data_IF_509431575077
#
_entry.id   IF_509431575077
#
_cell.length_a   1.000
_cell.length_b   1.000
_cell.length_c   1.000
_cell.angle_alpha   90.00
_cell.angle_beta   90.00
_cell.angle_gamma   90.00
#
_symmetry.space_group_name_H-M   'P 1'
#
loop_
_entity.id
_entity.type
_entity.pdbx_description
1 polymer ?
#
# COMPACT_ATOMS: atom_id res chain seq x y z
N UNK A 1 -29.70 -50.18 -87.35
CA UNK A 1 -30.12 -50.14 -86.10
C UNK A 1 -28.75 -50.52 -85.43
N UNK A 2 -28.54 -49.32 -84.85
CA UNK A 2 -27.48 -49.44 -84.24
C UNK A 2 -27.91 -48.72 -82.84
N UNK A 3 -27.46 -49.87 -81.84
CA UNK A 3 -27.72 -50.11 -80.63
C UNK A 3 -26.43 -48.98 -79.61
N UNK A 4 -27.13 -47.60 -79.38
CA UNK A 4 -26.25 -46.85 -78.40
C UNK A 4 -25.70 -47.80 -76.93
N UNK A 5 -24.64 -48.03 -76.54
CA UNK A 5 -23.90 -48.58 -75.35
C UNK A 5 -23.54 -47.86 -74.41
N UNK A 6 -24.60 -47.11 -73.37
CA UNK A 6 -24.63 -46.32 -72.51
C UNK A 6 -23.44 -46.70 -71.53
N UNK A 7 -22.20 -46.63 -71.42
CA UNK A 7 -21.05 -46.79 -70.54
C UNK A 7 -21.60 -45.78 -69.08
N UNK A 8 -21.94 -46.86 -67.59
CA UNK A 8 -22.16 -46.21 -66.78
C UNK A 8 -20.90 -46.11 -65.93
N UNK A 9 -20.35 -44.70 -66.03
CA UNK A 9 -19.45 -44.46 -65.34
C UNK A 9 -19.42 -44.71 -63.84
N UNK A 10 -18.54 -45.87 -62.94
CA UNK A 10 -19.24 -45.76 -61.65
C UNK A 10 -17.95 -45.02 -60.74
N UNK A 11 -18.84 -44.09 -60.11
CA UNK A 11 -18.50 -43.25 -59.06
C UNK A 11 -17.41 -44.07 -58.21
N UNK A 12 -16.05 -43.89 -57.94
CA UNK A 12 -15.80 -44.76 -56.44
C UNK A 12 -15.88 -43.83 -55.75
N UNK A 13 -16.26 -44.49 -54.72
CA UNK A 13 -16.70 -43.88 -53.24
C UNK A 13 -15.49 -44.05 -52.91
N UNK A 14 -14.91 -42.64 -52.69
CA UNK A 14 -13.15 -42.96 -51.93
C UNK A 14 -13.51 -42.74 -50.72
N UNK A 15 -13.00 -43.79 -50.13
CA UNK A 15 -13.13 -43.77 -48.54
C UNK A 15 -13.57 -42.92 -47.08
N UNK A 16 -14.78 -43.57 -46.65
CA UNK A 16 -15.00 -42.74 -45.54
C UNK A 16 -14.36 -42.85 -44.28
N UNK A 17 -12.99 -42.97 -44.51
CA UNK A 17 -12.02 -42.93 -43.17
C UNK A 17 -11.41 -41.77 -43.20
N UNK A 18 -11.26 -41.41 -44.59
CA UNK A 18 -9.99 -40.25 -44.76
C UNK A 18 -11.00 -39.18 -44.52
N UNK A 19 -12.56 -38.94 -44.46
CA UNK A 19 -13.25 -37.50 -44.71
C UNK A 19 -13.78 -38.11 -43.02
N UNK A 20 -13.56 -39.22 -42.32
CA UNK A 20 -13.44 -39.07 -40.82
C UNK A 20 -12.36 -38.61 -39.69
N UNK A 21 -11.34 -39.01 -40.14
CA UNK A 21 -9.76 -38.26 -39.92
C UNK A 21 -10.03 -36.62 -39.96
N UNK A 22 -10.68 -36.43 -40.94
CA UNK A 22 -10.01 -34.95 -41.33
C UNK A 22 -11.55 -33.85 -40.64
N UNK A 23 -12.61 -34.79 -40.18
CA UNK A 23 -13.52 -34.38 -39.21
C UNK A 23 -13.06 -34.71 -37.64
N UNK A 24 -12.29 -35.56 -37.63
CA UNK A 24 -11.73 -36.10 -35.80
C UNK A 24 -11.01 -34.95 -35.52
N UNK A 25 -9.90 -34.11 -37.02
CA UNK A 25 -8.86 -33.21 -36.63
C UNK A 25 -9.75 -31.90 -36.07
N UNK A 26 -10.91 -31.72 -37.08
CA UNK A 26 -11.29 -30.47 -36.60
C UNK A 26 -11.92 -30.57 -35.73
N UNK A 27 -12.40 -31.49 -35.11
CA UNK A 27 -13.16 -31.47 -33.30
C UNK A 27 -11.75 -30.97 -32.62
N UNK A 28 -10.98 -31.90 -32.76
CA UNK A 28 -9.49 -31.99 -32.39
C UNK A 28 -9.11 -30.40 -32.06
N UNK A 29 -9.15 -29.53 -32.64
CA UNK A 29 -9.05 -28.18 -32.81
C UNK A 29 -10.10 -27.07 -32.31
N UNK A 30 -11.08 -27.37 -32.36
CA UNK A 30 -12.33 -26.82 -31.59
C UNK A 30 -12.58 -26.69 -30.54
N UNK A 31 -12.28 -28.13 -29.58
CA UNK A 31 -12.44 -28.62 -28.52
C UNK A 31 -10.81 -27.68 -27.85
N UNK A 32 -9.65 -27.90 -28.29
CA UNK A 32 -8.64 -26.89 -28.04
C UNK A 32 -9.06 -25.84 -27.85
N UNK A 33 -9.44 -24.60 -28.69
CA UNK A 33 -9.84 -23.52 -28.76
C UNK A 33 -10.70 -23.20 -27.75
N UNK A 34 -11.94 -24.70 -27.45
CA UNK A 34 -12.73 -24.04 -26.37
C UNK A 34 -11.64 -24.23 -25.26
N UNK A 35 -11.12 -25.14 -25.02
CA UNK A 35 -10.38 -25.65 -23.85
C UNK A 35 -9.64 -24.26 -23.64
N UNK A 36 -8.80 -23.74 -24.35
CA UNK A 36 -8.13 -22.84 -24.31
C UNK A 36 -8.28 -21.37 -24.01
N UNK A 37 -10.26 -21.07 -24.48
CA UNK A 37 -10.70 -19.98 -24.19
C UNK A 37 -11.35 -19.87 -22.87
N UNK A 38 -11.70 -21.29 -22.23
CA UNK A 38 -12.39 -21.26 -21.18
C UNK A 38 -11.01 -21.38 -19.85
N UNK A 39 -9.52 -21.87 -20.16
CA UNK A 39 -8.41 -21.68 -19.45
C UNK A 39 -7.98 -20.29 -19.32
N UNK A 40 -8.04 -19.32 -20.62
CA UNK A 40 -7.70 -17.91 -20.05
C UNK A 40 -9.57 -17.19 -19.54
N UNK A 41 -9.95 -17.50 -19.74
CA UNK A 41 -11.66 -16.47 -18.80
C UNK A 41 -11.79 -16.91 -17.31
N UNK A 42 -11.05 -18.34 -17.36
CA UNK A 42 -10.88 -19.46 -15.89
C UNK A 42 -9.92 -18.34 -14.60
N UNK A 43 -8.69 -18.24 -15.26
CA UNK A 43 -7.18 -16.91 -14.78
C UNK A 43 -7.76 -15.54 -14.91
N UNK A 44 -8.74 -15.15 -15.84
CA UNK A 44 -8.70 -13.84 -15.92
C UNK A 44 -9.45 -13.57 -14.29
N UNK A 45 -8.84 -12.25 -13.68
CA UNK A 45 -9.06 -11.71 -12.18
C UNK A 45 -9.99 -10.63 -12.68
N UNK A 46 -10.99 -11.22 -11.66
CA UNK A 46 -12.07 -10.43 -11.39
C UNK A 46 -12.29 -9.38 -10.27
N UNK A 47 -10.97 -8.61 -9.64
CA UNK A 47 -11.06 -7.69 -8.70
C UNK A 47 -11.26 -6.33 -9.61
N UNK A 48 -12.89 -6.27 -8.82
CA UNK A 48 -12.79 -4.26 -9.59
C UNK A 48 -12.14 -3.29 -9.04
N UNK A 49 -11.31 -2.66 -9.72
CA UNK A 49 -11.17 -1.31 -8.90
C UNK A 49 -11.89 0.12 -9.19
N UNK A 50 -11.86 0.73 -7.96
CA UNK A 50 -12.22 2.39 -8.17
C UNK A 50 -11.42 3.03 -9.57
N UNK A 51 -11.86 4.15 -10.24
CA UNK A 51 -10.80 4.54 -11.35
C UNK A 51 -9.77 5.77 -10.56
N UNK A 52 -10.99 6.62 -9.87
CA UNK A 52 -10.16 7.83 -9.10
C UNK A 52 -9.18 7.32 -7.99
N UNK A 53 -9.04 6.23 -7.06
CA UNK A 53 -7.96 5.67 -6.16
C UNK A 53 -7.23 4.29 -6.80
N UNK A 54 -7.65 3.52 -7.56
CA UNK A 54 -6.96 2.34 -7.83
C UNK A 54 -7.58 0.94 -7.33
N UNK A 55 -8.28 1.73 -5.87
CA UNK A 55 -8.40 0.60 -4.46
C UNK A 55 -9.54 -0.68 -5.33
N UNK A 56 -9.50 -1.62 -4.81
CA UNK A 56 -10.86 -2.48 -5.00
C UNK A 56 -11.85 -2.38 -3.97
N UNK A 57 -12.87 -2.05 -5.17
CA UNK A 57 -14.28 -2.40 -4.24
C UNK A 57 -14.46 -2.58 -3.04
N UNK A 58 -14.23 -4.07 -3.04
CA UNK A 58 -13.85 -4.95 -1.38
C UNK A 58 -13.71 -4.11 -0.31
N UNK A 59 -12.32 -3.50 -0.74
CA UNK A 59 -11.34 -3.05 0.21
C UNK A 59 -10.06 -3.11 -0.32
N UNK A 60 -9.11 -2.58 0.49
CA UNK A 60 -7.36 -3.17 0.68
C UNK A 60 -7.13 -4.36 1.60
N UNK A 61 -5.96 -4.71 0.73
CA UNK A 61 -5.20 -5.79 1.08
C UNK A 61 -4.76 -5.67 2.84
N UNK A 62 -4.14 -3.93 2.63
CA UNK A 62 -3.89 -3.20 3.90
C UNK A 62 -3.76 -2.23 3.81
N UNK A 63 -3.13 -1.45 4.55
CA UNK A 63 -3.21 0.03 4.35
C UNK A 63 -1.55 0.05 4.96
N UNK A 64 -1.36 0.94 4.72
CA UNK A 64 0.53 1.83 4.99
C UNK A 64 -0.64 3.47 4.97
N UNK A 65 -0.40 4.19 6.48
CA UNK A 65 -0.82 5.37 6.67
C UNK A 65 0.58 6.23 7.04
N UNK A 66 0.73 6.77 6.46
CA UNK A 66 1.99 7.77 6.40
C UNK A 66 1.66 9.42 6.86
N UNK A 67 1.61 9.14 8.34
CA UNK A 67 1.43 10.63 9.12
C UNK A 67 2.54 11.09 8.95
N UNK A 68 2.56 12.79 8.66
CA UNK A 68 3.68 13.66 8.15
C UNK A 68 3.45 14.80 9.20
N UNK A 69 4.41 15.21 9.99
CA UNK A 69 4.27 16.21 10.71
C UNK A 69 5.37 17.32 10.04
N UNK A 70 4.38 18.31 10.21
CA UNK A 70 4.55 19.41 9.13
C UNK A 70 4.67 20.88 10.44
N UNK A 71 4.75 20.24 11.68
CA UNK A 71 4.23 22.11 12.60
C UNK A 71 5.40 22.02 12.63
N UNK A 72 6.51 22.40 12.10
CA UNK A 72 8.08 22.42 11.57
C UNK A 72 8.19 22.77 10.58
N UNK A 73 9.55 23.48 9.93
CA UNK A 73 9.76 23.78 8.79
C UNK A 73 10.51 22.35 8.63
N UNK A 74 10.89 21.92 7.63
CA UNK A 74 12.32 20.50 7.35
C UNK A 74 13.15 21.23 6.31
N UNK A 75 14.62 20.33 6.71
CA UNK A 75 15.16 21.27 5.79
C UNK A 75 15.26 20.22 4.57
N UNK A 76 15.72 21.16 3.34
CA UNK A 76 15.84 20.42 2.05
C UNK A 76 16.28 18.81 1.85
N UNK A 77 17.59 18.46 2.70
CA UNK A 77 18.13 17.55 2.10
C UNK A 77 17.26 16.28 3.11
N UNK A 78 16.49 16.81 4.64
CA UNK A 78 15.65 15.64 4.76
C UNK A 78 14.10 15.72 4.18
N UNK A 79 14.35 16.76 3.36
CA UNK A 79 12.69 16.50 2.72
C UNK A 79 13.07 15.43 1.37
N UNK A 80 14.66 15.65 0.83
CA UNK A 80 14.74 14.27 -0.34
C UNK A 80 15.26 13.13 0.48
N UNK A 81 15.95 13.11 1.74
CA UNK A 81 15.45 11.69 1.89
C UNK A 81 14.07 10.91 2.67
N UNK A 82 13.12 12.23 3.07
CA UNK A 82 11.96 11.73 3.28
C UNK A 82 11.29 11.01 1.69
N UNK A 83 11.85 11.61 0.42
CA UNK A 83 11.01 11.09 -0.92
C UNK A 83 11.82 10.22 -1.34
N UNK A 84 13.10 10.20 -0.82
CA UNK A 84 13.55 8.69 -0.98
C UNK A 84 13.16 7.52 -0.44
N UNK A 85 13.17 7.42 0.84
CA UNK A 85 12.36 6.32 1.40
C UNK A 85 11.05 6.03 0.96
N UNK A 86 10.23 7.45 0.49
CA UNK A 86 8.37 7.01 0.27
C UNK A 86 8.92 6.23 -1.22
N UNK A 87 9.41 6.92 -2.08
CA UNK A 87 9.68 6.30 -3.48
C UNK A 87 10.09 4.72 -3.64
N UNK A 88 11.28 4.34 -2.46
CA UNK A 88 11.24 3.09 -1.97
C UNK A 88 10.41 2.28 -1.68
N UNK A 89 9.35 2.60 -0.82
CA UNK A 89 8.30 2.13 -0.03
C UNK A 89 7.22 2.15 -1.02
N UNK A 90 6.72 2.84 -2.01
CA UNK A 90 6.05 2.43 -3.04
C UNK A 90 6.39 1.57 -3.82
N UNK A 91 7.74 1.07 -4.40
CA UNK A 91 8.18 0.44 -5.30
C UNK A 91 8.03 -0.88 -4.66
N UNK A 92 8.26 -1.15 -2.90
CA UNK A 92 8.31 -2.25 -2.61
C UNK A 92 6.75 -2.95 -2.33
N UNK A 93 5.75 -1.60 -2.25
CA UNK A 93 4.27 -2.11 -1.85
C UNK A 93 3.92 -3.40 -2.09
N UNK A 94 3.22 -4.36 -1.94
CA UNK A 94 2.68 -4.84 -2.61
C UNK A 94 1.39 -4.50 -3.41
N UNK A 95 0.86 -5.15 -4.08
CA UNK A 95 -0.48 -4.83 -4.82
C UNK A 95 -1.78 -5.28 -4.13
N UNK A 96 -2.90 -4.07 -4.33
CA UNK A 96 -3.90 -3.74 -3.62
C UNK A 96 -3.73 -3.33 -2.34
N UNK A 97 -2.71 -3.07 -1.90
CA UNK A 97 -2.36 -2.02 -0.56
C UNK A 97 -2.42 -0.71 -0.85
N UNK A 98 -2.98 -0.40 0.24
CA UNK A 98 -3.57 1.00 0.39
C UNK A 98 -2.50 2.13 0.54
N UNK A 99 -2.12 3.06 -0.14
CA UNK A 99 -1.28 4.38 0.87
C UNK A 99 -1.96 5.40 1.48
N UNK A 100 -1.84 5.84 2.18
CA UNK A 100 -2.86 7.02 2.68
C UNK A 100 -1.87 7.70 3.24
N UNK A 101 -2.09 9.35 2.85
CA UNK A 101 -1.00 10.48 3.01
C UNK A 101 -1.53 11.05 4.51
N UNK A 102 -1.68 11.62 5.12
CA UNK A 102 -1.96 12.34 6.42
C UNK A 102 -1.06 13.82 6.69
N UNK A 103 -1.32 14.62 7.41
CA UNK A 103 -0.72 15.35 7.91
C UNK A 103 -1.56 15.26 9.42
N UNK A 104 -0.54 16.54 10.67
CA UNK A 104 -1.03 16.39 11.86
C UNK A 104 -2.21 17.71 11.77
N UNK A 105 -2.91 17.22 12.76
CA UNK A 105 -4.24 18.22 12.81
C UNK A 105 -4.32 18.91 13.98
N UNK A 106 -4.16 20.18 14.21
CA UNK A 106 -4.16 20.84 16.17
C UNK A 106 -4.63 20.10 17.16
N UNK A 107 -5.61 19.46 16.68
CA UNK A 107 -6.46 18.68 18.11
C UNK A 107 -6.13 17.84 17.76
N UNK A 108 -5.32 17.04 16.95
CA UNK A 108 -5.29 15.08 17.34
C UNK A 108 -5.81 14.56 16.68
N UNK A 109 -7.58 15.26 16.67
CA UNK A 109 -8.34 14.65 16.30
C UNK A 109 -8.53 14.09 14.84
N UNK A 110 -9.67 13.07 14.70
CA UNK A 110 -10.30 12.90 12.85
C UNK A 110 -9.06 13.24 11.77
N UNK A 111 -8.03 12.23 12.10
CA UNK A 111 -7.44 13.18 10.67
C UNK A 111 -7.87 12.74 9.46
N UNK A 112 -7.47 13.25 8.27
CA UNK A 112 -8.06 13.02 7.36
C UNK A 112 -7.18 12.73 5.70
N UNK A 113 -7.22 12.27 5.33
CA UNK A 113 -6.10 12.14 4.38
C UNK A 113 -5.97 12.74 2.97
N UNK A 114 -4.83 13.33 3.16
CA UNK A 114 -4.82 14.26 2.17
C UNK A 114 -4.52 13.59 0.59
N UNK A 115 -4.29 12.50 0.46
CA UNK A 115 -4.58 11.50 -0.54
C UNK A 115 -4.10 10.25 -0.21
N UNK A 116 -4.98 9.30 -1.29
CA UNK A 116 -5.34 8.02 -1.24
C UNK A 116 -5.48 7.43 -2.04
N UNK A 117 -4.52 6.46 -2.54
CA UNK A 117 -4.25 5.05 -3.41
C UNK A 117 -4.00 4.12 -3.41
N UNK A 118 -4.63 2.80 -4.07
CA UNK A 118 -3.80 1.88 -4.38
C UNK A 118 -3.15 1.47 -4.83
N UNK A 119 -2.18 0.73 -4.10
CA UNK A 119 -0.98 0.10 -5.27
C UNK A 119 -1.79 -0.92 -6.58
N UNK A 120 -1.50 -0.64 -8.01
CA UNK A 120 -2.55 -1.56 -8.89
C UNK A 120 -1.46 -2.90 -9.41
N UNK A 121 -0.33 -2.97 -8.84
CA UNK A 121 0.46 -3.68 -9.06
C UNK A 121 1.31 -3.56 -10.43
N UNK A 122 2.48 -4.35 -10.55
CA UNK A 122 3.95 -3.68 -11.34
C UNK A 122 3.76 -4.81 -12.20
N UNK A 123 4.11 -4.95 -13.56
CA UNK A 123 4.08 -5.68 -14.47
C UNK A 123 4.44 -7.33 -14.47
N UNK A 124 5.74 -7.06 -13.46
CA UNK A 124 6.61 -8.47 -13.06
C UNK A 124 6.28 -9.15 -11.98
N UNK A 125 5.00 -8.37 -11.12
CA UNK A 125 4.16 -8.76 -10.13
C UNK A 125 3.11 -10.05 -10.98
N UNK A 126 2.67 -9.70 -11.91
CA UNK A 126 1.46 -10.10 -12.75
C UNK A 126 1.57 -11.36 -13.25
N UNK A 127 0.76 -12.19 -13.22
CA UNK A 127 1.14 -13.57 -13.92
C UNK A 127 1.20 -13.73 -15.26
N UNK A 128 1.53 -14.79 -15.96
CA UNK A 128 2.15 -14.71 -16.96
C UNK A 128 1.61 -14.75 -18.00
N UNK A 129 0.06 -15.30 -18.15
CA UNK A 129 -1.30 -14.60 -19.41
C UNK A 129 -1.19 -13.09 -19.10
N UNK A 130 -1.26 -12.72 -18.22
CA UNK A 130 -1.31 -11.00 -17.95
C UNK A 130 -0.14 -10.32 -18.76
N UNK A 131 0.89 -10.70 -18.41
CA UNK A 131 2.22 -9.94 -18.39
C UNK A 131 2.91 -10.12 -20.10
N UNK A 132 1.76 -11.68 -20.68
CA UNK A 132 2.02 -11.60 -22.11
C UNK A 132 0.91 -11.32 -22.84
N UNK A 133 0.17 -10.88 -22.18
CA UNK A 133 -1.24 -9.59 -22.67
C UNK A 133 -2.64 -10.25 -23.20
N UNK A 134 -2.80 -12.02 -22.81
CA UNK A 134 -4.00 -12.84 -22.57
C UNK A 134 -4.84 -12.21 -22.14
N UNK A 135 -4.97 -11.94 -20.92
CA UNK A 135 -5.57 -11.69 -19.86
C UNK A 135 -5.90 -9.97 -19.72
N UNK A 136 -4.79 -9.26 -19.85
CA UNK A 136 -4.98 -7.66 -19.23
C UNK A 136 -3.81 -6.85 -20.74
N UNK A 137 -3.95 -5.87 -20.54
CA UNK A 137 -3.08 -4.81 -21.56
C UNK A 137 -2.01 -4.76 -20.86
N UNK A 138 -0.75 -5.42 -20.66
CA UNK A 138 0.39 -4.56 -20.42
C UNK A 138 0.96 -3.28 -20.00
N UNK A 139 0.57 -2.77 -21.31
CA UNK A 139 0.43 -1.32 -21.61
C UNK A 139 -0.60 -0.39 -20.57
N UNK A 140 -1.86 -1.06 -20.07
CA UNK A 140 -2.31 -0.26 -18.92
C UNK A 140 -2.05 -0.40 -17.72
N UNK A 141 -1.23 -1.56 -17.36
CA UNK A 141 -0.28 -1.96 -16.21
C UNK A 141 0.43 -0.95 -15.92
N UNK A 142 1.45 -0.80 -16.97
CA UNK A 142 2.19 -0.02 -16.51
C UNK A 142 2.03 1.25 -16.36
N UNK A 143 1.14 2.04 -17.06
CA UNK A 143 0.31 3.69 -16.58
C UNK A 143 -0.33 3.52 -15.88
N UNK A 144 -0.81 2.74 -15.55
CA UNK A 144 -2.13 2.81 -13.87
C UNK A 144 -0.47 2.84 -12.76
N UNK A 145 -0.14 1.49 -13.29
CA UNK A 145 1.54 1.86 -11.50
C UNK A 145 2.12 3.17 -12.08
N UNK A 146 2.45 3.44 -12.88
CA UNK A 146 2.87 4.83 -12.98
C UNK A 146 2.24 5.96 -12.74
N UNK A 147 0.99 6.21 -12.86
CA UNK A 147 -0.16 7.24 -12.55
C UNK A 147 0.03 6.78 -10.99
N UNK A 148 0.46 6.02 -10.19
CA UNK A 148 0.18 5.22 -8.83
C UNK A 148 1.39 6.12 -8.32
N UNK A 149 2.09 5.71 -8.92
CA UNK A 149 3.69 6.43 -7.70
C UNK A 149 3.29 8.26 -7.93
N UNK A 150 3.44 8.65 -9.86
CA UNK A 150 3.76 10.26 -9.85
C UNK A 150 2.65 10.85 -9.00
N UNK A 151 1.25 10.29 -8.96
CA UNK A 151 0.38 11.29 -7.71
C UNK A 151 0.77 10.75 -6.25
N UNK A 152 1.23 9.97 -6.19
CA UNK A 152 1.52 9.68 -4.64
C UNK A 152 2.46 10.05 -4.45
N UNK A 153 3.80 10.50 -5.17
CA UNK A 153 5.13 11.00 -4.93
C UNK A 153 4.94 13.10 -4.97
N UNK A 154 3.98 13.25 -5.99
CA UNK A 154 3.29 14.61 -5.79
C UNK A 154 2.48 15.09 -4.51
N UNK A 155 1.54 14.66 -3.98
CA UNK A 155 1.17 14.83 -3.06
C UNK A 155 1.98 14.84 -2.08
N UNK A 156 3.15 13.76 -1.69
CA UNK A 156 4.13 14.18 -0.72
C UNK A 156 4.69 15.35 -1.29
N UNK A 157 5.34 15.93 -2.55
CA UNK A 157 6.22 17.02 -2.84
C UNK A 157 5.46 18.13 -2.25
N UNK A 158 3.95 18.02 -2.22
CA UNK A 158 3.30 19.10 -2.37
C UNK A 158 2.78 19.44 -0.59
N UNK A 159 2.57 18.38 0.05
CA UNK A 159 2.83 18.57 1.13
C UNK A 159 4.02 19.16 2.69
N UNK A 160 5.16 18.12 1.81
CA UNK A 160 6.36 18.80 2.14
C UNK A 160 6.57 20.26 1.97
N UNK A 161 5.80 20.84 0.78
CA UNK A 161 6.24 22.47 0.29
C UNK A 161 5.40 23.40 0.81
N UNK A 162 4.53 22.69 1.84
CA UNK A 162 3.49 23.74 2.77
C UNK A 162 4.33 24.16 3.64
N UNK A 163 4.22 25.61 4.30
CA UNK A 163 4.09 26.05 5.72
C UNK A 163 3.04 25.66 6.78
N UNK A 164 3.35 25.28 7.44
CA UNK A 164 1.73 24.78 8.59
C UNK A 164 2.44 25.69 9.69
N UNK A 165 2.11 26.82 10.07
CA UNK A 165 1.94 27.28 11.39
C UNK A 165 1.21 27.06 12.88
N UNK A 166 1.12 26.01 12.87
CA UNK A 166 0.79 25.07 14.17
C UNK A 166 1.25 25.52 15.12
N UNK A 167 0.26 25.89 16.48
CA UNK A 167 0.69 25.99 17.66
C UNK A 167 1.07 24.31 18.38
N UNK A 168 0.43 23.26 18.06
CA UNK A 168 0.69 22.50 18.77
C UNK A 168 1.17 21.04 17.75
N UNK A 169 1.50 20.38 18.39
CA UNK A 169 1.80 18.93 17.92
C UNK A 169 1.47 17.88 19.02
N UNK A 170 0.21 17.19 18.29
CA UNK A 170 -0.24 16.38 19.23
C UNK A 170 -0.06 14.46 18.97
N UNK A 171 1.03 14.37 18.68
CA UNK A 171 1.60 13.33 17.85
C UNK A 171 1.01 11.74 18.60
N UNK A 172 0.56 11.81 20.01
CA UNK A 172 0.13 10.61 20.11
C UNK A 172 -1.68 10.67 20.17
N UNK A 173 -2.21 11.56 20.05
CA UNK A 173 -3.53 11.78 19.75
C UNK A 173 -3.53 11.17 18.32
N UNK A 174 -2.84 12.09 17.82
CA UNK A 174 -2.84 11.59 16.23
C UNK A 174 -2.43 9.79 15.96
N UNK A 175 -1.79 9.45 16.21
CA UNK A 175 -1.38 8.37 16.15
C UNK A 175 -2.55 7.42 16.82
N UNK A 176 -3.09 7.25 18.06
CA UNK A 176 -3.93 6.52 18.36
C UNK A 176 -5.28 7.05 17.63
N UNK A 177 -6.01 8.37 17.56
CA UNK A 177 -7.10 8.44 16.63
C UNK A 177 -6.88 7.74 14.90
N UNK A 178 -5.27 7.64 14.28
CA UNK A 178 -5.76 7.40 12.85
C UNK A 178 -5.31 5.47 13.01
N UNK A 179 -4.57 5.40 14.00
CA UNK A 179 -4.62 3.24 14.11
C UNK A 179 -6.82 3.01 14.40
N UNK A 180 -7.25 3.96 15.03
CA UNK A 180 -9.09 3.43 15.28
C UNK A 180 -9.64 4.03 14.01
N UNK A 181 -9.10 4.44 13.44
CA UNK A 181 -9.62 4.52 12.15
C UNK A 181 -9.68 4.04 10.65
N UNK A 182 -8.33 3.70 10.69
CA UNK A 182 -7.48 2.26 9.80
C UNK A 182 -8.71 1.81 8.98
N UNK A 183 -8.98 0.95 7.96
CA UNK A 183 -9.80 0.30 7.50
C UNK A 183 -9.19 -0.95 7.91
N UNK A 184 -9.87 -2.29 8.25
CA UNK A 184 -9.86 -3.71 8.47
C UNK A 184 -9.05 -3.75 6.51
N UNK A 185 -8.00 -4.69 7.15
CA UNK A 185 -7.39 -5.63 5.83
C UNK A 185 -8.47 -6.40 5.31
N UNK A 186 -8.78 -6.85 4.18
CA UNK A 186 -9.65 -7.71 3.13
C UNK A 186 -8.67 -8.54 3.04
N UNK A 187 -8.61 -9.42 2.48
CA UNK A 187 -8.50 -10.89 1.33
C UNK A 187 -9.15 -10.37 0.22
N UNK A 188 -8.77 -10.74 -1.26
CA UNK A 188 -9.19 -10.33 -2.65
C UNK A 188 -8.88 -11.93 -3.19
N UNK A 189 -10.18 -12.53 -4.05
CA UNK A 189 -10.30 -12.64 -5.23
C UNK A 189 -10.08 -14.10 -4.68
N UNK A 190 -10.77 -15.08 -3.71
CA UNK A 190 -11.08 -16.25 -2.85
C UNK A 190 -9.65 -16.55 -2.22
N UNK A 191 -9.17 -15.46 -1.75
CA UNK A 191 -8.00 -15.75 -0.99
C UNK A 191 -7.17 -15.61 -1.60
N UNK A 192 -6.44 -15.14 -3.09
CA UNK A 192 -5.69 -15.24 -3.97
C UNK A 192 -4.55 -14.34 -3.33
N UNK A 193 -4.86 -13.18 -3.29
CA UNK A 193 -4.79 -11.87 -2.22
C UNK A 193 -5.21 -12.06 -0.62
N UNK A 194 -4.16 -12.56 0.02
CA UNK A 194 -3.88 -12.82 1.74
C UNK A 194 -4.28 -11.27 2.49
N UNK A 195 -4.83 -10.98 2.96
CA UNK A 195 -5.37 -9.70 4.13
C UNK A 195 -3.83 -9.93 4.32
N UNK A 196 -2.89 -8.33 4.64
CA UNK A 196 -2.10 -7.98 4.88
C UNK A 196 -2.09 -7.18 6.64
N UNK A 197 -1.32 -7.03 6.96
CA UNK A 197 -1.16 -6.11 8.43
C UNK A 197 -0.89 -4.54 7.65
N UNK A 198 -1.93 -3.83 8.85
CA UNK A 198 -2.00 -2.33 8.68
C UNK A 198 -0.73 -1.70 8.85
N UNK A 199 0.05 -0.77 8.66
CA UNK A 199 1.32 -0.39 8.53
C UNK A 199 1.46 1.40 9.34
N UNK A 200 1.68 2.08 10.23
CA UNK A 200 1.70 3.37 10.22
C UNK A 200 3.34 3.85 9.98
N UNK A 201 3.42 4.69 9.25
CA UNK A 201 4.61 5.47 9.39
C UNK A 201 4.39 7.22 9.91
N UNK A 202 4.91 7.21 10.79
CA UNK A 202 5.27 8.74 11.77
C UNK A 202 6.58 9.07 10.97
N UNK A 203 6.50 10.01 10.48
CA UNK A 203 7.53 11.02 10.17
C UNK A 203 7.67 12.60 11.23
N UNK A 204 8.18 12.98 12.03
CA UNK A 204 8.36 13.92 12.95
C UNK A 204 9.46 14.20 13.55
N UNK A 205 9.79 14.79 14.37
CA UNK A 205 10.75 14.95 15.20
C UNK A 205 10.65 14.52 16.52
N UNK A 206 9.39 13.68 16.74
CA UNK A 206 9.25 13.42 17.96
C UNK A 206 9.04 14.25 19.65
N UNK A 207 8.33 15.29 19.15
CA UNK A 207 8.53 16.11 20.06
C UNK A 207 7.00 16.61 20.65
N UNK A 208 6.23 15.79 21.24
CA UNK A 208 4.90 16.01 21.44
C UNK A 208 4.93 17.08 22.27
N UNK A 209 3.61 17.94 21.53
CA UNK A 209 3.90 19.67 22.30
C UNK A 209 2.05 20.08 22.11
N UNK A 210 0.92 19.82 23.39
CA UNK A 210 0.06 19.73 23.63
C UNK A 210 -0.23 20.56 25.08
N UNK A 211 -1.48 20.74 25.31
CA UNK A 211 -1.45 21.40 26.48
C UNK A 211 -1.91 20.78 28.05
N UNK A 212 -1.65 18.99 27.62
CA UNK A 212 -1.88 17.96 28.23
C UNK A 212 -0.61 17.21 28.33
N UNK A 213 0.19 17.50 27.21
CA UNK A 213 1.77 17.16 27.98
C UNK A 213 2.73 17.71 26.79
N UNK A 214 3.74 18.23 27.32
CA UNK A 214 4.99 19.01 26.77
C UNK A 214 6.23 18.60 26.67
N UNK A 215 7.33 18.14 25.90
CA UNK A 215 8.06 17.38 25.92
C UNK A 215 9.74 18.58 25.67
N UNK A 216 8.93 20.00 25.81
CA UNK A 216 9.59 21.10 26.20
C UNK A 216 10.02 21.35 27.38
N UNK A 217 8.75 21.38 27.93
CA UNK A 217 8.78 21.86 29.42
C UNK A 217 8.91 20.95 30.52
N UNK A 218 8.03 19.97 30.24
CA UNK A 218 8.51 18.78 31.26
C UNK A 218 9.74 17.67 31.11
N UNK A 219 10.28 17.21 32.50
CA UNK A 219 11.31 16.06 31.65
C UNK A 219 10.69 15.58 30.83
N UNK A 220 11.68 15.08 30.04
CA UNK A 220 11.86 13.88 29.03
C UNK A 220 11.97 12.36 29.47
N UNK A 221 11.19 11.89 30.40
CA UNK A 221 11.34 10.64 30.78
C UNK A 221 9.87 10.15 31.14
N UNK A 222 9.92 8.65 31.12
CA UNK A 222 8.91 7.87 31.36
C UNK A 222 8.38 8.31 32.25
N UNK A 223 8.69 8.18 33.30
CA UNK A 223 7.39 8.76 34.93
C UNK A 223 6.81 9.97 34.73
N UNK A 224 7.83 11.10 34.03
CA UNK A 224 7.10 12.21 33.91
C UNK A 224 5.70 12.39 32.63
N UNK A 225 5.86 11.29 31.74
CA UNK A 225 4.91 10.77 30.79
C UNK A 225 4.12 10.33 31.37
N UNK A 226 4.23 9.08 32.40
CA UNK A 226 3.35 8.50 33.16
C UNK A 226 2.33 9.33 33.78
N UNK A 227 2.98 10.36 35.04
CA UNK A 227 2.34 11.16 35.45
C UNK A 227 1.55 12.39 34.97
N UNK A 228 1.50 12.35 34.08
CA UNK A 228 0.83 13.36 32.91
C UNK A 228 -0.41 13.04 32.37
N UNK A 229 -0.88 13.78 32.13
CA UNK A 229 -2.55 13.51 31.58
C UNK A 229 -2.77 12.93 30.79
N UNK A 230 -1.27 13.19 29.54
CA UNK A 230 -1.20 12.28 28.78
C UNK A 230 -1.06 10.71 28.73
N UNK A 231 -0.41 11.05 29.74
CA UNK A 231 0.30 9.08 30.37
C UNK A 231 -1.22 8.57 30.77
N UNK A 232 -2.53 8.94 31.48
CA UNK A 232 -3.61 9.18 31.27
C UNK A 232 -4.49 8.61 30.36
N UNK A 233 -4.47 9.37 29.93
CA UNK A 233 -5.25 9.38 28.24
C UNK A 233 -4.86 8.30 27.29
N UNK A 234 -3.63 8.48 26.95
CA UNK A 234 -3.23 7.74 25.47
C UNK A 234 -2.73 5.91 26.42
N UNK A 235 -3.13 5.28 25.89
CA UNK A 235 -2.73 3.82 25.99
C UNK A 235 -3.46 2.64 26.08
N UNK A 236 -3.26 2.65 24.37
CA UNK A 236 -4.27 2.18 23.34
C UNK A 236 -2.82 0.81 22.83
N UNK A 237 -3.27 -0.22 22.91
CA UNK A 237 -2.60 -1.39 21.97
C UNK A 237 -2.71 -1.24 20.86
N UNK A 238 -1.31 -0.84 19.91
CA UNK A 238 -1.71 -1.17 18.66
C UNK A 238 -1.53 -2.81 17.71
N UNK A 239 -2.44 -2.64 16.87
CA UNK A 239 -2.42 -3.65 15.66
C UNK A 239 -1.66 -3.38 14.63
N UNK A 240 -1.46 -2.56 14.24
CA UNK A 240 -0.74 -2.06 13.60
C UNK A 240 0.91 -1.88 13.59
N UNK A 241 1.60 -2.26 12.10
CA UNK A 241 3.21 -2.00 12.36
C UNK A 241 3.55 -0.81 12.46
N UNK A 242 4.29 -0.38 13.11
CA UNK A 242 4.63 0.83 13.19
C UNK A 242 6.07 1.24 13.11
N UNK A 243 6.23 2.27 12.40
CA UNK A 243 7.92 2.80 11.94
C UNK A 243 7.55 4.37 12.51
N UNK A 244 8.93 4.62 12.32
CA UNK A 244 9.05 6.07 12.64
C UNK A 244 10.52 6.56 12.18
N UNK A 245 10.13 7.55 11.15
CA UNK A 245 11.23 8.35 10.78
C UNK A 245 11.28 9.56 11.06
N UNK A 246 12.43 9.45 12.39
CA UNK A 246 12.85 10.82 12.92
C UNK A 246 13.12 11.77 12.37
N UNK A 247 13.16 12.49 12.21
CA UNK A 247 13.57 13.94 11.83
C UNK A 247 14.57 14.71 13.09
N UNK A 248 15.89 14.55 13.15
CA UNK A 248 16.74 15.07 13.72
C UNK A 248 16.65 16.55 13.86
N UNK A 249 16.04 17.04 15.22
CA UNK A 249 17.10 18.98 15.33
C UNK A 249 17.39 18.82 16.37
N UNK A 250 18.49 19.87 16.30
CA UNK A 250 19.52 20.49 17.24
C UNK A 250 18.83 21.36 18.34
N UNK A 251 18.31 20.66 18.80
CA UNK A 251 17.16 21.72 19.82
C UNK A 251 17.46 21.91 21.50
N UNK A 252 17.65 22.98 21.95
CA UNK A 252 17.81 23.35 23.57
C UNK A 252 17.74 22.41 24.29
N UNK A 253 18.72 21.68 24.56
CA UNK A 253 19.20 20.59 25.31
C UNK A 253 18.25 19.14 25.71
N UNK A 254 17.74 19.25 24.49
CA UNK A 254 16.64 17.64 24.26
C UNK A 254 18.15 17.14 22.96
N UNK A 255 18.04 15.67 23.15
CA UNK A 255 18.79 15.02 22.64
C UNK A 255 17.76 14.01 22.37
N UNK A 256 17.91 13.86 20.29
CA UNK A 256 17.58 13.21 19.52
C UNK A 256 17.69 11.23 20.36
N UNK A 257 18.73 11.19 20.71
CA UNK A 257 18.73 9.78 21.50
C UNK A 257 17.75 9.23 22.67
N UNK A 258 18.07 10.15 23.61
CA UNK A 258 16.99 10.43 24.38
C UNK A 258 15.45 10.91 24.31
N UNK A 259 15.10 10.92 22.90
CA UNK A 259 13.55 11.48 22.48
C UNK A 259 13.11 10.30 21.78
N UNK A 260 14.20 9.49 21.15
CA UNK A 260 14.39 7.86 20.54
C UNK A 260 13.53 7.11 21.68
N UNK A 261 14.72 7.10 22.84
CA UNK A 261 14.56 5.89 23.99
C UNK A 261 13.51 6.20 24.41
N UNK A 262 12.61 7.76 24.87
CA UNK A 262 11.45 7.63 25.60
C UNK A 262 10.52 7.15 24.71
N UNK A 263 10.27 7.40 23.22
CA UNK A 263 9.28 6.64 22.64
C UNK A 263 9.17 5.51 22.56
N UNK A 264 10.26 4.64 22.65
CA UNK A 264 10.24 3.37 22.42
C UNK A 264 10.25 2.80 23.81
N UNK A 265 10.43 3.53 25.07
CA UNK A 265 9.97 3.28 26.69
C UNK A 265 8.46 3.42 26.86
N UNK A 266 7.63 4.64 25.75
CA UNK A 266 6.32 4.64 26.04
C UNK A 266 5.80 3.81 25.12
N UNK A 267 5.93 3.30 24.11
CA UNK A 267 5.70 2.15 23.02
C UNK A 267 5.38 0.87 24.21
N UNK A 268 6.93 0.32 24.26
CA UNK A 268 6.98 -1.08 24.78
C UNK A 268 6.16 -1.14 26.18
N UNK A 269 6.03 -0.05 27.31
CA UNK A 269 5.60 0.38 28.31
C UNK A 269 3.78 0.58 28.74
N UNK A 270 3.11 1.53 28.00
CA UNK A 270 2.19 2.26 27.91
C UNK A 270 1.46 1.41 26.66
N UNK A 271 1.71 1.53 25.67
CA UNK A 271 0.88 1.25 24.43
C UNK A 271 0.89 -0.13 24.84
N UNK A 272 1.61 -1.23 25.14
CA UNK A 272 1.69 -2.51 24.84
C UNK A 272 2.32 -3.39 23.40
N UNK A 273 2.97 -1.86 23.15
CA UNK A 273 3.76 -2.56 22.21
C UNK A 273 5.46 -3.18 22.05
N UNK A 274 4.92 -4.60 22.26
CA UNK A 274 6.18 -5.33 22.70
C UNK A 274 7.36 -5.18 21.61
N UNK A 275 8.81 -4.77 22.11
CA UNK A 275 10.20 -4.23 21.53
C UNK A 275 10.28 -5.91 20.82
N UNK A 276 9.81 -7.06 21.14
CA UNK A 276 9.82 -8.51 20.62
C UNK A 276 8.33 -8.80 19.64
N UNK A 277 7.99 -7.82 19.28
CA UNK A 277 7.20 -7.80 18.39
C UNK A 277 7.56 -8.18 17.07
N UNK A 278 6.86 -8.85 16.04
CA UNK A 278 7.79 -8.76 14.31
C UNK A 278 6.63 -8.89 13.75
N UNK A 279 6.98 -7.50 12.79
CA UNK A 279 8.46 -7.05 13.05
C UNK A 279 8.27 -5.81 14.42
N UNK A 280 9.47 -5.86 14.84
CA UNK A 280 9.67 -4.49 15.67
C UNK A 280 9.47 -3.26 15.62
N UNK A 281 8.99 -2.19 16.60
CA UNK A 281 9.03 -0.95 16.05
C UNK A 281 10.43 -0.55 15.78
N UNK A 282 10.39 0.29 14.89
CA UNK A 282 11.54 1.02 14.11
C UNK A 282 11.59 2.22 14.23
N UNK A 283 12.78 3.11 14.89
CA UNK A 283 13.19 4.51 15.17
C UNK A 283 14.14 4.93 13.99
N UNK A 284 13.75 5.39 12.93
CA UNK A 284 14.69 5.20 12.15
C UNK A 284 15.11 7.12 11.74
N UNK A 285 16.54 7.45 11.81
CA UNK A 285 16.66 8.84 11.79
C UNK A 285 16.76 9.06 10.41
N UNK A 286 16.31 10.29 9.77
CA UNK A 286 16.46 11.08 9.00
C UNK A 286 17.49 11.55 8.72
N UNK A 287 17.99 11.54 7.11
CA UNK A 287 19.40 12.36 6.95
C UNK A 287 19.35 13.73 7.31
N UNK A 288 19.93 14.96 8.12
CA UNK A 288 19.97 15.99 8.05
C UNK A 288 20.13 16.48 9.40
N UNK A 289 20.50 17.29 10.03
CA UNK A 289 20.42 17.96 11.54
C UNK A 289 19.90 19.31 11.31
N UNK A 290 18.33 19.11 11.97
CA UNK A 290 17.89 20.96 11.67
C UNK A 290 18.43 21.60 12.99
#
# INVERSE_FOLDING_TARGET
MAKSRRSRRRRKSSSSVGDFIKVFAILIVIVSIIAGGFFVWWNQENIETNKSDLCPTDGARATVAILLDTTDDIAPVTKTDIQNRTAKLLNELPRFYRVSLYTLNEDGLNPTPIATLCNPGRLDEMGKLERDGYTANPQMIKDKYSKFQQNMSKAIDQTLGQKFDAQQSPLLGSLQNLSLLLPKPVALDAEKYLAGTNKIILISDLLEFTPVYSMYVQNTNLKSFQNSKAGEKFGKQYDEDIEIWQVQRNRLGISNKKLKKLWLDIFDKEFGYSIYRDPPLTITPLVGLE
#
